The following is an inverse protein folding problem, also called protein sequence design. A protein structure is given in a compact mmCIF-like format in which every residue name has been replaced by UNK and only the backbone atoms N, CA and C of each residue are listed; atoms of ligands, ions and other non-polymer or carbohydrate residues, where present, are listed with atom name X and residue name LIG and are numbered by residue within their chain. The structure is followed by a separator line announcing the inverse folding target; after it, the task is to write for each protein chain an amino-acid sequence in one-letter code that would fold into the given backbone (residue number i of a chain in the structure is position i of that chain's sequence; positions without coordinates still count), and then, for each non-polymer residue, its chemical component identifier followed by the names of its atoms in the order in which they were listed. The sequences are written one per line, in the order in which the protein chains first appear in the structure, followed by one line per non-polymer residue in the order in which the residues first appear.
data_IF_874923556197
#
_entry.id   IF_874923556197
#
_cell.length_a   1.000
_cell.length_b   1.000
_cell.length_c   1.000
_cell.angle_alpha   90.00
_cell.angle_beta   90.00
_cell.angle_gamma   90.00
#
_symmetry.space_group_name_H-M   'P 1'
#
loop_
_entity.id
_entity.type
_entity.pdbx_description
1 polymer ?
#
# COMPACT_ATOMS: atom_id res chain seq x y z
N UNK A 1 6.06 29.62 -13.21
CA UNK A 1 6.85 29.17 -11.96
C UNK A 1 5.50 28.13 -11.33
N UNK A 2 5.97 27.10 -10.77
CA UNK A 2 4.58 26.49 -9.83
C UNK A 2 6.02 26.80 -8.61
N UNK A 3 4.50 27.55 -8.20
CA UNK A 3 4.81 27.75 -6.24
C UNK A 3 4.90 26.73 -5.61
N UNK A 4 6.20 25.88 -5.19
CA UNK A 4 6.25 24.97 -4.29
C UNK A 4 5.98 25.53 -2.97
N UNK A 5 4.90 24.72 -2.51
CA UNK A 5 4.74 25.11 -0.78
C UNK A 5 5.34 23.76 0.03
N UNK A 6 6.38 24.32 1.07
CA UNK A 6 6.77 22.88 1.91
C UNK A 6 5.95 22.77 2.57
N UNK A 7 5.70 21.52 2.69
CA UNK A 7 4.77 21.78 4.45
C UNK A 7 5.01 20.44 4.70
N UNK A 8 5.18 20.27 5.98
CA UNK A 8 5.91 18.80 7.09
C UNK A 8 4.98 17.64 6.73
N UNK A 9 5.63 16.88 7.06
CA UNK A 9 5.06 15.24 6.80
C UNK A 9 3.40 15.21 8.33
N UNK A 10 3.27 16.13 9.11
CA UNK A 10 2.22 16.02 10.41
C UNK A 10 1.13 17.06 9.66
N UNK A 11 1.91 18.40 9.18
CA UNK A 11 0.90 19.04 8.24
C UNK A 11 0.10 17.80 7.37
N UNK A 12 0.82 17.37 6.48
CA UNK A 12 0.08 16.32 5.49
C UNK A 12 -0.69 15.58 6.08
N UNK A 13 -0.10 15.01 7.30
CA UNK A 13 -0.86 13.81 7.59
C UNK A 13 -2.46 14.42 8.11
N UNK A 14 -2.37 15.73 8.79
CA UNK A 14 -3.54 16.07 9.06
C UNK A 14 -4.81 16.89 8.10
N UNK A 15 -4.05 17.63 7.14
CA UNK A 15 -4.46 17.83 5.62
C UNK A 15 -5.20 16.55 5.23
N UNK A 16 -4.70 15.48 4.63
CA UNK A 16 -5.00 14.39 4.42
C UNK A 16 -6.29 13.39 5.07
N UNK A 17 -5.93 13.67 6.68
CA UNK A 17 -6.95 12.96 7.43
C UNK A 17 -8.65 14.26 7.57
N UNK A 18 -8.35 15.37 7.48
CA UNK A 18 -9.61 16.27 7.13
C UNK A 18 -10.31 16.32 6.32
N UNK A 19 -9.79 15.86 4.63
CA UNK A 19 -10.32 15.77 3.23
C UNK A 19 -11.01 14.20 3.81
N UNK A 20 -10.07 13.20 3.99
CA UNK A 20 -11.31 12.09 4.29
C UNK A 20 -12.21 11.65 5.09
N UNK A 21 -11.92 12.98 6.58
CA UNK A 21 -13.55 13.20 7.41
C UNK A 21 -14.33 13.85 6.61
N UNK A 22 -14.23 14.55 5.93
CA UNK A 22 -14.99 15.69 4.90
C UNK A 22 -15.89 14.46 3.70
N UNK A 23 -15.50 13.15 3.31
CA UNK A 23 -16.06 12.43 2.76
C UNK A 23 -17.13 10.97 3.41
N UNK A 24 -16.91 11.63 4.84
CA UNK A 24 -17.60 10.77 5.77
C UNK A 24 -17.05 9.69 6.12
N UNK A 25 -15.69 9.10 5.93
CA UNK A 25 -15.55 8.19 6.29
C UNK A 25 -14.63 7.95 7.93
N UNK A 26 -14.75 6.67 8.91
CA UNK A 26 -15.12 6.19 10.06
C UNK A 26 -13.70 6.76 10.23
N UNK A 27 -13.59 7.53 11.93
CA UNK A 27 -12.19 7.79 12.63
C UNK A 27 -11.19 7.22 12.25
N UNK A 28 -11.13 5.97 12.51
CA UNK A 28 -10.01 5.00 11.91
C UNK A 28 -9.39 4.81 11.06
N UNK A 29 -10.24 4.76 9.56
CA UNK A 29 -9.76 5.20 8.01
C UNK A 29 -9.14 6.34 8.13
N UNK A 30 -9.88 7.62 8.63
CA UNK A 30 -9.28 9.49 8.58
C UNK A 30 -7.71 9.34 8.86
N UNK A 31 -7.73 8.88 10.10
CA UNK A 31 -6.33 8.70 10.75
C UNK A 31 -5.43 7.79 9.91
N UNK A 32 -6.01 6.30 9.88
CA UNK A 32 -5.01 6.01 8.55
C UNK A 32 -4.02 6.14 7.32
N UNK A 33 -5.69 6.87 6.88
CA UNK A 33 -5.10 8.10 5.62
C UNK A 33 -4.37 8.78 5.92
N UNK A 34 -4.45 9.50 6.58
CA UNK A 34 -3.17 10.53 7.14
C UNK A 34 -2.05 9.69 6.93
N UNK A 35 -1.88 9.06 7.77
CA UNK A 35 -0.35 8.50 8.34
C UNK A 35 0.16 8.09 7.08
N UNK A 36 -0.66 7.20 6.17
CA UNK A 36 -0.04 6.44 4.74
C UNK A 36 0.36 8.00 3.94
N UNK A 37 -0.23 8.86 3.92
CA UNK A 37 -0.22 9.64 3.14
C UNK A 37 0.85 10.85 3.61
N UNK A 38 1.52 10.58 4.54
CA UNK A 38 2.54 11.37 5.19
C UNK A 38 3.90 10.43 5.40
N UNK A 39 3.71 8.92 5.80
CA UNK A 39 4.69 8.01 5.25
C UNK A 39 5.63 7.80 3.79
N UNK A 40 4.20 7.68 2.82
CA UNK A 40 4.78 7.54 1.67
C UNK A 40 5.35 8.97 0.94
N UNK A 41 5.10 10.38 1.18
CA UNK A 41 5.60 11.26 0.81
C UNK A 41 6.92 11.27 1.29
N UNK A 42 7.08 11.25 2.68
CA UNK A 42 8.72 10.83 3.69
C UNK A 42 9.30 9.77 2.87
N UNK A 43 8.79 8.57 2.15
CA UNK A 43 9.76 7.56 1.60
C UNK A 43 9.85 7.85 -0.09
N UNK A 44 9.61 9.06 -0.24
CA UNK A 44 9.46 9.30 -2.08
C UNK A 44 8.50 8.67 -2.75
N UNK A 45 7.75 7.80 -2.15
CA UNK A 45 6.74 6.47 -2.86
C UNK A 45 5.06 7.38 -3.75
N UNK A 46 5.36 9.05 -2.96
CA UNK A 46 3.92 9.38 -3.37
C UNK A 46 4.47 11.23 -3.58
N UNK A 47 3.58 11.51 -4.55
CA UNK A 47 3.70 12.79 -5.01
C UNK A 47 2.52 13.66 -5.27
N UNK A 48 2.10 14.87 -5.01
CA UNK A 48 0.75 15.52 -5.32
C UNK A 48 0.06 14.66 -6.08
N UNK A 49 0.33 14.46 -7.37
CA UNK A 49 -0.44 13.96 -8.86
C UNK A 49 -0.82 12.27 -8.28
N UNK A 50 0.07 11.58 -7.23
CA UNK A 50 -0.81 10.69 -6.75
C UNK A 50 -1.47 10.95 -5.42
N UNK A 51 -1.57 11.64 -5.03
CA UNK A 51 -2.37 12.35 -3.84
C UNK A 51 -3.45 12.82 -4.38
N UNK A 52 -3.46 13.51 -4.95
CA UNK A 52 -4.95 13.64 -5.74
C UNK A 52 -5.68 12.66 -6.00
N UNK A 53 -4.84 11.64 -7.50
CA UNK A 53 -5.75 10.36 -7.70
C UNK A 53 -6.13 9.58 -6.55
N UNK A 54 -5.49 9.57 -5.77
CA UNK A 54 -6.05 8.74 -3.94
C UNK A 54 -7.06 9.83 -3.65
N UNK A 55 -7.15 10.95 -3.32
CA UNK A 55 -8.53 11.67 -3.01
C UNK A 55 -9.29 11.28 -3.96
N UNK A 56 -9.38 11.48 -5.25
CA UNK A 56 -10.65 11.47 -5.96
C UNK A 56 -11.41 10.29 -6.20
N UNK A 57 -10.93 9.27 -5.69
CA UNK A 57 -10.99 7.84 -5.73
C UNK A 57 -11.36 7.76 -4.45
N UNK A 58 -11.74 8.46 -3.59
CA UNK A 58 -12.58 8.03 -2.50
C UNK A 58 -13.75 8.03 -2.31
N UNK A 59 -14.84 7.26 -1.93
CA UNK A 59 -15.78 7.40 -1.80
C UNK A 59 -16.09 6.37 -0.31
N UNK A 60 -16.96 7.21 0.56
CA UNK A 60 -17.42 6.38 1.66
C UNK A 60 -18.83 5.55 1.71
N UNK A 61 -19.33 5.24 0.69
CA UNK A 61 -19.94 4.10 0.13
C UNK A 61 -19.85 3.35 -0.33
N UNK A 62 -18.54 2.92 -1.09
CA UNK A 62 -17.58 2.05 -1.40
C UNK A 62 -17.55 0.72 -0.71
N UNK A 63 -17.75 -0.25 -0.77
CA UNK A 63 -17.44 -1.05 0.64
C UNK A 63 -15.75 -1.89 0.41
N UNK A 64 -14.85 -1.95 1.77
CA UNK A 64 -13.81 -2.72 2.21
C UNK A 64 -13.47 -3.55 1.07
N UNK A 65 -12.30 -4.15 0.65
CA UNK A 65 -11.65 -4.98 -0.22
C UNK A 65 -12.22 -6.21 -0.12
N UNK A 66 -13.25 -6.61 -0.77
CA UNK A 66 -13.71 -8.26 -0.94
C UNK A 66 -12.42 -9.13 -1.34
N UNK A 67 -12.91 -10.43 -0.85
CA UNK A 67 -11.91 -11.52 -0.80
C UNK A 67 -12.40 -12.10 -2.24
N UNK A 68 -12.68 -12.16 -3.12
CA UNK A 68 -13.50 -13.07 -4.38
C UNK A 68 -12.23 -14.39 -4.79
N UNK A 69 -11.40 -14.63 -4.17
CA UNK A 69 -10.63 -16.10 -4.50
C UNK A 69 -9.64 -16.13 -3.57
N UNK A 70 -9.90 -17.55 -2.99
CA UNK A 70 -8.61 -18.13 -1.65
C UNK A 70 -8.13 -19.78 -2.00
N UNK A 71 -6.36 -19.49 -2.19
CA UNK A 71 -5.96 -20.77 -2.76
C UNK A 71 -5.04 -20.55 -1.44
N UNK A 72 -4.23 -22.09 -0.96
CA UNK A 72 -3.13 -22.02 0.10
C UNK A 72 -1.76 -21.07 -1.22
N UNK A 73 -1.27 -20.55 -2.09
CA UNK A 73 -1.25 -20.27 -2.78
C UNK A 73 -1.23 -18.42 -2.61
N UNK A 74 -2.26 -17.88 -3.20
CA UNK A 74 -2.77 -16.74 -3.19
C UNK A 74 -4.09 -16.71 -2.64
N UNK A 75 -4.50 -15.18 -2.22
CA UNK A 75 -5.44 -14.34 -1.75
C UNK A 75 -5.74 -13.45 -3.16
N UNK A 76 -6.86 -13.32 -3.28
CA UNK A 76 -6.96 -12.43 -4.50
C UNK A 76 -8.51 -11.44 -3.78
N UNK A 77 -8.28 -10.03 -3.64
CA UNK A 77 -9.35 -9.22 -3.12
C UNK A 77 -9.74 -8.08 -4.44
N UNK A 78 -11.23 -7.62 -4.44
CA UNK A 78 -11.07 -6.73 -5.23
C UNK A 78 -11.52 -5.27 -3.95
N UNK A 79 -10.80 -3.91 -4.74
CA UNK A 79 -11.29 -3.04 -4.00
C UNK A 79 -12.04 -1.81 -4.74
N UNK A 80 -12.91 -2.55 -5.86
CA UNK A 80 -14.07 -2.09 -6.41
C UNK A 80 -13.87 -0.55 -6.57
N UNK A 81 -12.41 0.04 -6.89
CA UNK A 81 -12.05 1.36 -7.61
C UNK A 81 -11.51 2.26 -6.15
N UNK A 82 -11.65 1.54 -4.79
CA UNK A 82 -11.28 2.50 -4.09
C UNK A 82 -9.29 2.65 -3.39
N UNK A 83 -9.51 3.49 -3.04
CA UNK A 83 -8.41 4.62 -3.01
C UNK A 83 -7.46 3.37 -2.00
N UNK A 84 -6.14 3.04 -2.02
CA UNK A 84 -5.17 2.50 -1.05
C UNK A 84 -5.31 3.27 0.32
N UNK A 85 -5.40 4.59 0.13
CA UNK A 85 -4.76 5.60 1.38
C UNK A 85 -6.19 5.08 2.62
N UNK A 86 -7.50 4.30 2.16
CA UNK A 86 -8.36 3.63 3.09
C UNK A 86 -8.84 2.20 3.21
N UNK A 87 -8.85 1.19 4.00
CA UNK A 87 -9.35 -0.11 4.20
C UNK A 87 -8.70 -1.08 3.66
N UNK A 88 -7.30 -0.88 2.64
CA UNK A 88 -6.23 -1.48 2.12
C UNK A 88 -6.11 -2.76 2.78
N UNK A 89 -5.62 -2.10 4.19
CA UNK A 89 -5.13 -3.09 5.40
C UNK A 89 -6.06 -4.23 5.90
N UNK A 90 -7.18 -4.62 5.42
CA UNK A 90 -8.20 -5.55 5.44
C UNK A 90 -7.56 -6.59 4.79
N UNK A 91 -7.48 -6.30 3.24
CA UNK A 91 -6.60 -7.44 2.74
C UNK A 91 -5.44 -7.88 2.77
N UNK A 92 -4.47 -6.96 3.29
CA UNK A 92 -3.21 -6.80 3.50
C UNK A 92 -3.11 -7.87 4.88
N UNK A 93 -3.98 -7.69 6.06
CA UNK A 93 -3.73 -7.99 7.34
C UNK A 93 -4.41 -9.53 7.44
N UNK A 94 -5.42 -9.73 6.21
CA UNK A 94 -6.01 -11.42 5.96
C UNK A 94 -4.92 -12.07 5.78
N UNK A 95 -3.95 -11.79 4.85
CA UNK A 95 -3.07 -12.27 3.87
C UNK A 95 -1.48 -12.71 4.74
N UNK A 96 -1.45 -11.86 5.80
CA UNK A 96 -0.55 -12.23 6.67
C UNK A 96 -0.96 -12.74 7.59
N UNK A 97 -2.25 -12.44 8.56
CA UNK A 97 -2.97 -13.38 9.13
C UNK A 97 -3.01 -14.94 8.79
N UNK A 98 -2.83 -15.51 7.58
CA UNK A 98 -3.31 -16.39 6.64
C UNK A 98 -1.71 -17.25 6.49
N UNK A 99 -0.66 -16.49 6.41
CA UNK A 99 0.94 -16.59 5.93
C UNK A 99 0.69 -17.08 4.41
N UNK A 100 -0.40 -16.37 4.04
CA UNK A 100 -0.49 -16.15 2.80
C UNK A 100 0.88 -15.97 2.05
N UNK A 101 1.31 -17.17 0.93
CA UNK A 101 2.62 -16.17 0.06
C UNK A 101 2.14 -15.43 -0.99
N UNK A 102 1.04 -15.30 -1.34
CA UNK A 102 0.90 -13.67 -2.16
C UNK A 102 -0.38 -13.03 -2.19
N UNK A 103 -0.74 -11.99 -1.80
CA UNK A 103 -1.76 -11.21 -1.68
C UNK A 103 -2.09 -10.39 -3.03
N UNK A 104 -2.74 -10.27 -3.62
CA UNK A 104 -3.31 -9.75 -5.06
C UNK A 104 -4.35 -8.82 -4.53
N UNK A 105 -4.58 -7.39 -4.88
CA UNK A 105 -5.55 -6.74 -4.65
C UNK A 105 -6.17 -5.81 -6.25
N UNK A 106 -7.53 -6.46 -6.98
CA UNK A 106 -7.33 -5.60 -8.20
C UNK A 106 -8.62 -4.39 -7.70
N UNK A 107 -8.53 -3.77 -8.65
CA UNK A 107 -9.07 -2.86 -8.96
C UNK A 107 -9.00 -1.54 -7.97
N UNK A 108 -7.79 -1.58 -7.38
CA UNK A 108 -7.62 -0.48 -6.22
C UNK A 108 -6.51 0.82 -7.15
N UNK A 109 -7.06 2.03 -6.50
CA UNK A 109 -6.42 3.29 -6.78
C UNK A 109 -5.39 3.70 -5.71
N UNK A 110 -4.29 3.99 -6.51
CA UNK A 110 -3.20 4.58 -5.83
C UNK A 110 -2.04 3.59 -4.72
N UNK A 111 -2.12 2.56 -5.08
CA UNK A 111 -1.61 1.18 -4.54
C UNK A 111 -0.10 1.34 -3.55
N UNK A 112 0.62 2.46 -4.12
CA UNK A 112 2.07 2.87 -3.44
C UNK A 112 1.17 2.84 -2.04
N UNK A 113 0.55 4.02 -1.54
CA UNK A 113 0.25 3.69 -0.07
C UNK A 113 -0.12 2.76 0.52
N UNK A 114 -0.18 1.56 -0.19
CA UNK A 114 -0.62 0.41 0.89
C UNK A 114 1.26 -0.07 1.19
N UNK A 115 2.43 0.58 0.57
CA UNK A 115 3.30 -0.21 1.38
C UNK A 115 4.09 0.39 3.02
N UNK A 116 2.95 1.47 3.11
CA UNK A 116 3.14 2.39 4.41
C UNK A 116 2.19 1.42 5.38
N UNK A 117 1.14 0.64 4.93
CA UNK A 117 0.46 -0.29 5.79
C UNK A 117 1.46 -1.72 5.68
N UNK A 118 2.02 -1.93 4.96
CA UNK A 118 3.06 -3.21 4.99
C UNK A 118 4.14 -2.84 6.30
N UNK A 119 5.17 -1.60 5.95
CA UNK A 119 5.63 -1.04 6.85
C UNK A 119 4.88 -1.37 8.37
N UNK A 120 4.30 -0.34 8.92
CA UNK A 120 3.67 -0.45 9.86
C UNK A 120 3.46 -1.40 10.78
N UNK A 121 2.66 -2.75 9.56
CA UNK A 121 2.16 -3.49 10.45
C UNK A 121 3.14 -4.14 10.79
N UNK A 122 4.71 -4.77 9.96
CA UNK A 122 6.01 -5.19 10.66
C UNK A 122 6.78 -4.43 11.52
N UNK A 123 6.45 -3.19 11.71
CA UNK A 123 6.61 -2.76 12.54
C UNK A 123 6.39 -2.95 13.99
N UNK A 124 4.96 -3.78 14.13
CA UNK A 124 4.57 -3.68 15.76
C UNK A 124 5.22 -5.26 16.46
N UNK A 125 5.11 -5.03 17.87
CA UNK A 125 5.36 -5.83 18.52
C UNK A 125 5.44 -7.32 18.40
N UNK A 126 4.29 -7.69 17.96
CA UNK A 126 3.38 -8.82 17.82
C UNK A 126 3.61 -9.75 16.39
N UNK A 127 4.05 -8.68 15.67
CA UNK A 127 4.73 -9.23 14.31
C UNK A 127 5.99 -9.97 14.90
N UNK A 128 5.84 -11.40 15.15
CA UNK A 128 6.85 -12.01 15.34
C UNK A 128 8.02 -12.07 13.69
N UNK A 129 8.80 -11.76 13.84
CA UNK A 129 9.79 -11.97 12.44
C UNK A 129 10.06 -13.44 12.79
N UNK A 130 9.00 -13.92 12.29
CA UNK A 130 9.18 -15.53 11.63
C UNK A 130 9.25 -15.66 10.41
N UNK A 131 10.69 -16.07 10.95
CA UNK A 131 11.45 -15.67 9.16
C UNK A 131 12.09 -14.57 8.58
N UNK A 132 13.40 -14.41 8.45
CA UNK A 132 14.12 -13.61 7.70
C UNK A 132 13.48 -13.53 6.03
N UNK A 133 11.87 -13.26 6.19
CA UNK A 133 10.96 -13.11 5.33
C UNK A 133 11.71 -11.27 4.54
N UNK A 134 11.67 -11.04 3.35
CA UNK A 134 11.63 -9.93 2.38
C UNK A 134 10.11 -9.64 1.91
N UNK A 135 9.51 -8.72 1.59
CA UNK A 135 8.20 -8.23 1.38
C UNK A 135 8.36 -7.80 0.15
N UNK A 136 7.74 -8.06 -1.35
CA UNK A 136 7.81 -7.16 -2.20
C UNK A 136 6.52 -6.81 -2.66
N UNK A 137 6.58 -5.67 -2.81
CA UNK A 137 4.86 -4.95 -3.30
C UNK A 137 5.09 -4.53 -4.62
N UNK A 138 4.07 -4.99 -5.47
CA UNK A 138 4.29 -4.52 -6.91
C UNK A 138 3.32 -4.09 -7.01
N UNK A 139 3.45 -2.67 -7.49
CA UNK A 139 2.14 -1.45 -8.33
C UNK A 139 2.31 -1.25 -9.59
N UNK A 140 1.58 -0.61 -9.94
CA UNK A 140 1.73 -0.15 -11.25
C UNK A 140 1.28 1.52 -10.94
N UNK A 141 2.13 1.98 -11.79
CA UNK A 141 2.42 3.41 -11.26
C UNK A 141 1.65 4.27 -12.55
N UNK A 142 0.79 5.56 -12.65
CA UNK A 142 0.43 5.98 -13.90
C UNK A 142 0.68 6.20 -14.70
N UNK A 143 2.11 5.78 -15.22
CA UNK A 143 2.32 5.64 -16.66
C UNK A 143 2.38 4.36 -17.46
N UNK A 144 1.81 3.38 -16.34
CA UNK A 144 1.48 1.99 -16.51
C UNK A 144 2.71 1.20 -16.25
N UNK A 145 3.99 1.62 -15.90
CA UNK A 145 4.79 1.17 -15.57
C UNK A 145 4.73 0.35 -14.11
N UNK A 146 5.44 -0.97 -14.02
CA UNK A 146 5.03 -1.17 -12.67
C UNK A 146 6.61 -0.98 -11.90
N UNK A 147 5.97 -0.77 -10.69
CA UNK A 147 7.12 -0.83 -9.40
C UNK A 147 6.76 -1.52 -8.52
N UNK A 148 8.18 -1.53 -7.47
CA UNK A 148 8.09 -2.25 -6.56
C UNK A 148 9.19 -2.02 -5.47
N UNK A 149 7.71 -1.83 -3.93
CA UNK A 149 8.54 -1.56 -2.93
C UNK A 149 9.52 -3.16 -2.04
N UNK A 150 10.19 -3.52 -1.69
CA UNK A 150 11.29 -3.66 -1.30
C UNK A 150 11.03 -3.83 0.26
N UNK A 151 10.53 -4.37 1.14
CA UNK A 151 10.05 -4.10 2.76
C UNK A 151 11.03 -5.45 3.67
N UNK A 152 11.65 -5.22 4.69
CA UNK A 152 12.42 -5.48 5.33
C UNK A 152 11.67 -6.41 6.60
N UNK A 153 11.64 -7.69 7.31
CA UNK A 153 10.67 -8.39 7.79
C UNK A 153 11.11 -7.27 9.33
N UNK A 154 11.64 -5.65 9.51
CA UNK A 154 11.05 -5.11 10.67
C UNK A 154 10.43 -3.82 10.05
N UNK A 155 9.97 -3.61 8.65
CA UNK A 155 9.29 -2.73 8.12
C UNK A 155 10.14 -1.79 7.43
N UNK A 156 11.52 -2.13 7.56
CA UNK A 156 12.51 -1.00 7.11
C UNK A 156 12.49 -0.94 5.45
N UNK A 157 12.31 -0.39 4.95
CA UNK A 157 12.45 0.15 3.02
C UNK A 157 13.42 -0.30 2.75
N UNK A 158 14.25 -1.57 2.25
CA UNK A 158 15.27 -2.01 1.45
C UNK A 158 15.11 -0.81 -0.05
N UNK A 159 14.12 -0.43 -0.96
CA UNK A 159 14.66 0.37 -1.63
C UNK A 159 13.22 0.17 -2.57
N UNK A 160 13.45 1.40 -3.77
CA UNK A 160 12.70 1.20 -4.79
C UNK A 160 12.98 0.97 -5.99
N UNK A 161 12.33 -0.33 -6.86
CA UNK A 161 13.09 -1.04 -8.07
C UNK A 161 11.80 -0.83 -9.19
N UNK A 162 12.38 -0.84 -10.55
CA UNK A 162 11.53 -1.22 -11.58
C UNK A 162 11.76 -2.46 -12.13
N UNK A 163 10.71 -3.70 -12.55
CA UNK A 163 10.64 -4.66 -12.53
C UNK A 163 11.22 -4.90 -14.44
N UNK A 164 12.16 -5.40 -14.72
CA UNK A 164 12.96 -5.56 -16.11
C UNK A 164 11.66 -6.36 -17.03
N UNK A 165 10.97 -7.51 -16.51
CA UNK A 165 10.43 -8.93 -17.36
C UNK A 165 9.05 -9.12 -17.00
N UNK A 166 8.46 -8.91 -15.68
CA UNK A 166 7.29 -9.68 -15.52
C UNK A 166 6.61 -8.44 -15.48
N UNK A 167 6.03 -8.03 -16.18
CA UNK A 167 3.83 -7.15 -15.84
C UNK A 167 3.26 -7.86 -15.55
N UNK A 168 2.86 -7.83 -13.99
CA UNK A 168 1.56 -8.53 -12.66
C UNK A 168 0.83 -7.90 -13.55
N UNK A 169 -0.47 -8.48 -13.60
CA UNK A 169 -1.07 -8.53 -14.65
C UNK A 169 -2.38 -7.69 -13.12
N UNK A 170 -2.06 -7.26 -12.00
CA UNK A 170 -2.54 -6.85 -11.19
C UNK A 170 -2.31 -5.01 -10.74
N UNK A 171 -3.26 -4.28 -10.18
CA UNK A 171 -2.91 -2.76 -9.89
C UNK A 171 -2.19 -2.99 -8.70
N UNK A 172 -2.20 -4.00 -8.11
CA UNK A 172 -1.27 -4.19 -6.66
C UNK A 172 -0.99 -5.71 -6.31
N UNK A 173 0.14 -6.41 -5.80
CA UNK A 173 0.59 -7.80 -5.49
C UNK A 173 1.25 -7.46 -4.90
N UNK A 174 1.65 -8.44 -3.40
CA UNK A 174 2.40 -8.61 -2.46
C UNK A 174 2.78 -9.87 -2.19
N UNK A 175 4.18 -10.36 -1.91
CA UNK A 175 4.85 -11.64 -2.54
C UNK A 175 5.02 -11.40 -1.06
N UNK A 176 5.21 -12.80 -0.47
CA UNK A 176 6.20 -12.92 0.67
C UNK A 176 6.84 -13.87 0.80
N UNK A 177 8.50 -13.76 0.56
CA UNK A 177 9.52 -14.21 -0.08
C UNK A 177 10.33 -15.11 1.20
N UNK A 178 10.08 -16.51 1.30
CA UNK A 178 10.87 -16.93 2.96
C UNK A 178 12.24 -17.54 2.10
N UNK A 179 13.49 -16.29 2.38
CA UNK A 179 14.71 -16.89 1.63
C UNK A 179 15.90 -15.72 1.55
N UNK A 180 16.87 -15.69 1.99
CA UNK A 180 17.42 -14.64 1.28
C UNK A 180 17.31 -14.02 -0.22
N UNK A 181 17.18 -12.98 0.18
CA UNK A 181 17.29 -11.91 -1.23
C UNK A 181 18.04 -12.62 -2.22
N UNK A 182 18.09 -13.36 -3.31
CA UNK A 182 18.95 -13.75 -4.07
C UNK A 182 18.07 -12.63 -5.14
N UNK A 183 18.40 -11.62 -5.31
CA UNK A 183 17.76 -10.60 -6.61
C UNK A 183 18.39 -11.07 -7.70
N UNK A 184 17.48 -11.70 -8.84
CA UNK A 184 17.82 -11.93 -9.90
C UNK A 184 17.14 -10.64 -10.50
N UNK A 185 17.34 -9.48 -11.37
CA UNK A 185 16.82 -8.28 -11.93
C UNK A 185 16.89 -8.71 -13.18
#
# INVERSE_FOLDING_TARGET
MSELIQISANELKFLVKRSVEGLGFAPGDQLAAGIKAASAFQLGLANSGLLNQALDALNSNMKAPELIASSDQELVFDAHGQSALVQVELALGLGLARCSPQVRVKNVVAAAFAASCVMNWLTQPLSQPLSQQCYALYFTHRSGAQRCVLIAADGQPLGLYQPREQRVEAKMRVLFHSGSCFYYF
#
